data_IF_995150405430
#
_entry.id   IF_995150405430
#
_cell.length_a   1.000
_cell.length_b   1.000
_cell.length_c   1.000
_cell.angle_alpha   90.00
_cell.angle_beta   90.00
_cell.angle_gamma   90.00
#
_symmetry.space_group_name_H-M   'P 1'
#
loop_
_entity.id
_entity.type
_entity.pdbx_description
1 polymer ?
#
# COMPACT_ATOMS: atom_id res chain seq x y z
N UNK A 1 3.05 46.90 36.81
CA UNK A 1 1.83 47.47 35.57
C UNK A 1 1.54 46.01 34.98
N UNK A 2 0.18 45.83 35.22
CA UNK A 2 -0.09 44.40 34.71
C UNK A 2 -0.93 43.94 33.41
N UNK A 3 0.17 43.92 32.28
CA UNK A 3 -0.64 43.84 31.05
C UNK A 3 -1.74 42.51 31.01
N UNK A 4 -2.93 42.69 30.92
CA UNK A 4 -3.97 41.80 30.74
C UNK A 4 -4.15 41.66 29.09
N UNK A 5 -3.76 40.35 28.60
CA UNK A 5 -3.64 40.13 27.23
C UNK A 5 -5.29 39.40 27.47
N UNK A 6 -6.13 39.74 26.39
CA UNK A 6 -7.47 39.56 25.89
C UNK A 6 -7.45 38.29 25.06
N UNK A 7 -8.32 37.16 25.89
CA UNK A 7 -8.42 36.15 24.96
C UNK A 7 -9.44 36.25 24.37
N UNK A 8 -9.27 36.08 22.57
CA UNK A 8 -10.69 36.20 21.87
C UNK A 8 -10.91 34.78 21.71
N UNK A 9 -12.24 34.08 22.07
CA UNK A 9 -12.49 32.99 21.75
C UNK A 9 -13.30 32.84 20.62
N UNK A 10 -12.71 32.33 19.12
CA UNK A 10 -13.84 32.67 18.13
C UNK A 10 -14.42 31.25 18.49
N UNK A 11 -16.32 31.77 18.38
CA UNK A 11 -16.86 30.29 18.53
C UNK A 11 -17.26 30.03 16.84
N UNK A 12 -16.41 28.54 16.72
CA UNK A 12 -17.35 28.00 15.52
C UNK A 12 -18.42 27.41 15.67
N UNK A 13 -18.84 27.82 14.80
CA UNK A 13 -20.98 27.37 14.89
C UNK A 13 -20.68 25.86 14.00
N UNK A 14 -21.30 25.14 14.64
CA UNK A 14 -21.35 23.70 14.02
C UNK A 14 -22.96 23.94 13.44
N UNK A 15 -23.05 23.94 12.17
CA UNK A 15 -24.22 23.57 11.69
C UNK A 15 -23.94 21.90 11.32
N UNK A 16 -25.00 21.41 12.17
CA UNK A 16 -25.55 20.02 12.38
C UNK A 16 -26.43 20.08 11.01
N UNK A 17 -26.17 19.47 9.72
CA UNK A 17 -27.24 18.88 8.63
C UNK A 17 -27.67 17.47 8.89
N UNK A 18 -28.91 17.45 9.17
CA UNK A 18 -29.80 16.19 9.10
C UNK A 18 -30.35 15.72 7.95
N UNK A 19 -29.70 14.70 7.23
CA UNK A 19 -30.68 14.24 5.98
C UNK A 19 -31.45 13.13 6.55
N UNK A 20 -32.55 12.90 6.27
CA UNK A 20 -33.68 11.82 6.69
C UNK A 20 -33.58 10.46 5.45
N UNK A 21 -33.67 9.54 5.64
CA UNK A 21 -34.28 8.59 5.00
C UNK A 21 -35.24 8.66 3.96
N UNK A 22 -35.58 8.33 2.87
CA UNK A 22 -36.33 8.13 1.91
C UNK A 22 -36.21 6.58 1.84
N UNK A 23 -37.78 6.04 2.34
CA UNK A 23 -38.42 5.03 2.01
C UNK A 23 -39.75 4.66 0.65
N UNK A 24 -39.39 3.61 0.38
CA UNK A 24 -40.46 3.09 -0.19
C UNK A 24 -40.36 3.63 -2.27
N UNK A 25 -40.26 2.29 -2.79
CA UNK A 25 -41.04 0.99 -3.10
C UNK A 25 -41.18 0.52 -4.16
N UNK A 26 -41.35 -0.03 -4.76
CA UNK A 26 -42.12 -1.33 -5.31
C UNK A 26 -42.00 -2.35 -6.22
N UNK A 27 -41.98 -3.67 -6.19
CA UNK A 27 -41.88 -4.67 -6.99
C UNK A 27 -42.62 -4.59 -8.53
N UNK A 28 -41.67 -5.78 -9.13
CA UNK A 28 -42.52 -6.45 -10.29
C UNK A 28 -41.72 -7.65 -10.71
N UNK A 29 -42.36 -8.49 -9.99
CA UNK A 29 -42.35 -9.88 -10.50
C UNK A 29 -42.84 -10.16 -12.01
N UNK A 30 -41.75 -10.75 -13.11
CA UNK A 30 -42.47 -11.17 -13.86
C UNK A 30 -42.31 -12.82 -14.29
N UNK A 31 -42.58 -13.51 -14.36
CA UNK A 31 -42.40 -14.81 -14.76
C UNK A 31 -42.14 -15.34 -16.20
N UNK A 32 -41.26 -16.29 -16.66
CA UNK A 32 -41.02 -17.42 -18.08
C UNK A 32 -42.12 -17.88 -18.05
N UNK A 33 -41.72 -18.02 -19.64
CA UNK A 33 -41.58 -19.47 -20.28
C UNK A 33 -40.23 -19.70 -21.51
N UNK A 34 -39.73 -20.42 -21.69
CA UNK A 34 -40.43 -22.17 -21.91
C UNK A 34 -39.71 -22.67 -22.93
N UNK A 35 -38.57 -23.13 -22.92
CA UNK A 35 -38.14 -24.72 -24.06
C UNK A 35 -37.95 -24.38 -25.18
N UNK A 36 -37.00 -24.20 -26.22
CA UNK A 36 -36.71 -25.40 -27.24
C UNK A 36 -35.73 -26.08 -27.28
N UNK A 37 -35.11 -26.73 -27.44
CA UNK A 37 -34.01 -27.94 -27.81
C UNK A 37 -34.12 -27.76 -29.56
N UNK A 38 -33.52 -27.24 -30.16
CA UNK A 38 -33.21 -28.01 -32.08
C UNK A 38 -31.90 -27.91 -32.29
N UNK A 39 -31.15 -28.95 -32.60
CA UNK A 39 -29.57 -29.25 -33.46
C UNK A 39 -30.12 -29.67 -34.82
N UNK A 40 -28.37 -28.34 -35.45
CA UNK A 40 -27.62 -29.09 -36.45
C UNK A 40 -28.23 -28.54 -38.18
N UNK A 41 -27.16 -28.36 -39.24
CA UNK A 41 -26.68 -28.68 -39.09
C UNK A 41 -25.19 -28.63 -39.88
N UNK A 42 -23.98 -28.76 -39.97
CA UNK A 42 -22.71 -28.72 -40.39
C UNK A 42 -22.84 -27.94 -41.87
N UNK A 43 -22.14 -27.22 -42.48
CA UNK A 43 -21.93 -26.73 -43.35
C UNK A 43 -20.64 -26.94 -43.56
N UNK A 44 -19.58 -27.38 -44.47
CA UNK A 44 -18.82 -27.64 -44.87
C UNK A 44 -18.50 -26.81 -46.25
N UNK A 45 -17.07 -26.41 -46.15
CA UNK A 45 -16.52 -25.36 -47.27
C UNK A 45 -15.18 -25.61 -47.50
N UNK A 46 -14.47 -26.32 -48.11
CA UNK A 46 -12.82 -26.20 -48.74
C UNK A 46 -12.72 -25.25 -49.61
N UNK A 47 -12.08 -24.16 -49.29
CA UNK A 47 -11.36 -23.25 -50.41
C UNK A 47 -10.15 -23.80 -50.42
N UNK A 48 -9.24 -24.17 -51.52
CA UNK A 48 -7.65 -24.47 -51.69
C UNK A 48 -7.58 -23.24 -52.55
N UNK A 49 -6.65 -22.76 -51.78
CA UNK A 49 -5.67 -22.07 -52.48
C UNK A 49 -4.31 -21.87 -51.99
N UNK A 50 -3.48 -22.60 -52.87
CA UNK A 50 -1.55 -22.87 -52.67
C UNK A 50 -1.15 -21.59 -52.55
N UNK A 51 -0.53 -21.26 -51.83
CA UNK A 51 0.60 -20.20 -51.80
C UNK A 51 1.76 -20.71 -51.13
N UNK A 52 2.91 -20.13 -51.57
CA UNK A 52 4.43 -20.56 -51.45
C UNK A 52 4.57 -20.78 -49.98
N UNK A 53 5.45 -21.50 -49.54
CA UNK A 53 5.50 -21.18 -48.00
C UNK A 53 6.92 -20.68 -48.33
N UNK A 54 6.55 -19.17 -47.99
CA UNK A 54 8.02 -17.97 -47.58
C UNK A 54 8.04 -18.54 -45.81
N UNK A 55 9.71 -18.90 -45.99
CA UNK A 55 10.27 -19.47 -44.57
C UNK A 55 9.59 -18.15 -44.01
N UNK A 56 8.65 -18.36 -43.00
CA UNK A 56 8.88 -17.30 -41.61
C UNK A 56 9.84 -18.08 -40.42
N UNK A 57 10.75 -17.09 -40.30
CA UNK A 57 11.73 -17.67 -38.97
C UNK A 57 10.44 -17.28 -37.61
N UNK A 58 10.22 -18.04 -37.25
CA UNK A 58 9.75 -18.24 -35.95
C UNK A 58 10.56 -17.52 -34.88
N UNK A 59 10.62 -16.68 -34.06
CA UNK A 59 11.22 -15.93 -33.65
C UNK A 59 10.42 -16.95 -32.01
N UNK A 60 10.78 -17.93 -31.51
CA UNK A 60 10.69 -18.76 -30.28
C UNK A 60 10.42 -17.60 -29.46
N UNK A 61 9.09 -17.29 -28.98
CA UNK A 61 9.16 -16.81 -27.71
C UNK A 61 9.49 -17.73 -26.79
N UNK A 62 10.20 -17.19 -25.24
CA UNK A 62 10.54 -18.17 -24.63
C UNK A 62 9.86 -17.76 -23.70
N UNK A 63 8.84 -18.86 -23.47
CA UNK A 63 7.80 -19.19 -22.43
C UNK A 63 8.35 -19.46 -21.00
N UNK A 64 9.08 -18.51 -20.48
CA UNK A 64 9.67 -18.15 -18.96
C UNK A 64 8.51 -19.03 -18.35
N UNK A 65 8.98 -20.33 -17.93
CA UNK A 65 8.71 -20.76 -16.66
C UNK A 65 8.87 -19.97 -15.45
N UNK A 66 7.90 -19.06 -15.14
CA UNK A 66 8.23 -17.94 -13.87
C UNK A 66 7.92 -19.38 -12.80
N UNK A 67 8.98 -19.94 -11.89
CA UNK A 67 9.03 -20.48 -10.96
C UNK A 67 8.30 -19.38 -9.74
N UNK A 68 7.05 -20.15 -9.26
CA UNK A 68 6.41 -19.27 -8.10
C UNK A 68 6.94 -18.87 -7.22
N UNK A 69 7.27 -17.63 -7.04
CA UNK A 69 8.51 -17.14 -5.79
C UNK A 69 8.41 -17.87 -4.61
N UNK A 70 9.46 -18.06 -3.88
CA UNK A 70 9.41 -18.62 -2.36
C UNK A 70 8.27 -18.20 -1.66
N UNK A 71 7.63 -19.35 -0.88
CA UNK A 71 6.30 -19.03 -0.36
C UNK A 71 7.34 -18.14 0.74
N UNK A 72 6.53 -16.94 1.67
CA UNK A 72 7.14 -16.17 2.62
C UNK A 72 6.66 -16.80 3.73
N UNK A 73 7.76 -17.58 4.35
CA UNK A 73 7.29 -17.94 5.94
C UNK A 73 5.56 -17.27 6.36
N UNK A 74 4.67 -18.09 6.18
CA UNK A 74 3.82 -17.98 7.13
C UNK A 74 3.11 -17.61 8.65
N UNK A 75 4.56 -16.84 9.12
CA UNK A 75 4.73 -16.61 10.45
C UNK A 75 5.57 -15.06 10.44
N UNK A 76 5.90 -14.85 9.06
CA UNK A 76 6.31 -13.43 9.20
C UNK A 76 5.63 -12.70 7.86
N UNK A 77 4.69 -11.56 8.34
CA UNK A 77 3.60 -10.57 7.01
C UNK A 77 2.62 -11.11 7.61
N UNK A 78 2.20 -10.72 8.83
CA UNK A 78 0.52 -9.84 9.16
C UNK A 78 0.65 -8.17 9.04
N UNK A 79 1.62 -7.45 9.23
CA UNK A 79 2.43 -6.11 8.87
C UNK A 79 2.48 -5.70 8.15
N UNK A 80 2.13 -4.43 7.61
CA UNK A 80 2.66 -3.43 6.27
C UNK A 80 2.79 -2.12 6.66
N UNK A 81 3.51 -1.53 5.91
CA UNK A 81 3.55 -0.20 5.92
C UNK A 81 1.89 0.26 5.44
N UNK A 82 1.07 1.82 6.02
CA UNK A 82 -0.35 1.43 4.89
C UNK A 82 -0.66 2.77 5.24
N UNK A 83 0.35 3.65 5.39
CA UNK A 83 0.09 5.07 4.89
C UNK A 83 1.72 5.72 5.89
N UNK A 84 2.07 7.06 4.67
CA UNK A 84 3.20 7.24 5.04
C UNK A 84 2.61 9.15 5.20
N UNK A 85 2.61 9.73 6.07
CA UNK A 85 2.46 11.47 6.11
C UNK A 85 3.78 12.29 6.46
N UNK A 86 3.46 13.32 5.06
CA UNK A 86 4.41 14.19 4.77
C UNK A 86 4.49 15.51 5.69
N UNK A 87 5.03 16.49 5.77
CA UNK A 87 5.22 17.94 6.05
C UNK A 87 6.11 18.25 7.34
N UNK A 88 5.67 19.09 8.44
CA UNK A 88 6.75 18.93 9.78
C UNK A 88 6.31 18.20 10.70
N UNK A 89 5.47 17.38 10.64
CA UNK A 89 5.45 16.12 11.95
C UNK A 89 5.28 14.70 10.73
N UNK A 90 5.97 14.67 9.86
CA UNK A 90 6.33 12.95 9.17
C UNK A 90 6.22 11.93 9.81
N UNK A 91 5.13 11.07 9.63
CA UNK A 91 5.15 9.75 10.18
C UNK A 91 4.25 8.73 9.37
N UNK A 92 4.64 7.60 9.78
CA UNK A 92 4.21 6.07 9.26
C UNK A 92 3.54 5.37 9.92
N UNK A 93 2.25 4.82 9.41
CA UNK A 93 1.45 3.54 10.08
C UNK A 93 2.03 2.46 9.61
N UNK A 94 2.46 1.47 10.59
CA UNK A 94 2.58 -0.02 10.68
C UNK A 94 0.87 -0.46 11.06
N UNK A 95 0.45 -1.37 10.27
CA UNK A 95 -1.03 -1.86 10.94
C UNK A 95 -0.68 -3.48 10.17
N UNK A 96 -1.19 -4.20 11.47
CA UNK A 96 -1.49 -5.51 11.04
C UNK A 96 -2.55 -5.72 10.47
N UNK A 97 -2.51 -5.98 9.57
CA UNK A 97 -3.43 -6.37 8.43
C UNK A 97 -3.74 -8.08 8.58
N UNK A 98 -3.09 -8.53 8.97
CA UNK A 98 -3.76 -10.28 9.46
C UNK A 98 -4.89 -10.60 10.55
N UNK A 99 -4.91 -11.81 10.78
CA UNK A 99 -6.09 -12.25 11.64
C UNK A 99 -6.14 -12.33 13.05
N UNK A 100 -4.37 -12.29 13.53
CA UNK A 100 -3.72 -12.94 14.55
C UNK A 100 -3.13 -11.62 14.76
N UNK A 101 -2.65 -11.58 16.23
CA UNK A 101 -2.11 -10.24 16.76
C UNK A 101 -0.71 -10.79 16.10
N UNK A 102 0.41 -9.35 16.04
CA UNK A 102 1.69 -9.56 15.26
C UNK A 102 2.70 -8.49 15.96
N UNK A 103 3.53 -9.41 16.90
CA UNK A 103 4.82 -8.27 17.32
C UNK A 103 5.57 -7.94 16.44
N UNK A 104 6.04 -6.59 16.47
CA UNK A 104 7.18 -5.98 16.13
C UNK A 104 8.11 -5.96 16.18
N UNK A 105 8.49 -6.90 17.63
CA UNK A 105 9.93 -7.55 18.07
C UNK A 105 10.88 -7.65 16.89
N UNK A 106 12.10 -7.32 17.38
CA UNK A 106 13.31 -7.57 16.20
C UNK A 106 12.77 -7.59 14.53
N UNK A 107 11.75 -6.47 14.34
CA UNK A 107 11.64 -5.81 13.05
C UNK A 107 12.64 -4.78 13.40
N UNK A 108 12.72 -3.94 11.59
CA UNK A 108 13.37 -3.04 11.13
C UNK A 108 13.08 -2.22 10.27
N UNK A 109 12.95 -0.99 10.79
CA UNK A 109 12.52 0.20 9.56
C UNK A 109 13.91 0.49 8.81
N UNK A 110 13.82 0.70 7.56
CA UNK A 110 14.88 1.36 6.43
C UNK A 110 14.59 2.23 6.43
N UNK A 111 15.10 3.43 5.68
CA UNK A 111 14.76 4.73 5.20
C UNK A 111 15.58 4.86 3.84
N UNK A 112 15.90 6.00 3.65
CA UNK A 112 16.54 6.76 2.96
C UNK A 112 18.45 6.78 3.18
N UNK A 113 18.32 7.16 4.52
CA UNK A 113 19.68 7.24 4.69
C UNK A 113 19.97 6.45 6.66
N UNK A 114 19.12 5.65 6.52
CA UNK A 114 19.07 5.22 8.42
C UNK A 114 18.29 4.26 8.58
N UNK A 115 18.65 3.35 8.92
CA UNK A 115 18.24 2.23 10.03
C UNK A 115 17.54 2.05 11.06
N UNK A 116 16.25 1.70 11.67
CA UNK A 116 16.10 1.48 13.23
C UNK A 116 15.60 0.26 13.81
N UNK A 117 15.90 -0.42 14.63
CA UNK A 117 15.01 -1.26 15.25
C UNK A 117 13.37 -0.78 15.49
N UNK A 118 12.74 -1.50 15.51
CA UNK A 118 11.40 -1.38 15.84
C UNK A 118 11.26 -1.69 17.58
N UNK A 119 10.56 -1.18 18.75
CA UNK A 119 10.47 -1.25 19.77
C UNK A 119 9.05 -2.50 20.02
N UNK A 120 9.30 -3.45 21.20
CA UNK A 120 8.75 -4.17 20.93
C UNK A 120 7.01 -4.24 21.54
N UNK A 121 6.26 -4.16 20.30
CA UNK A 121 5.13 -3.95 20.43
C UNK A 121 4.63 -4.75 19.97
N UNK A 122 3.51 -5.36 20.53
CA UNK A 122 1.80 -6.57 19.98
C UNK A 122 0.80 -5.48 19.22
N UNK A 123 0.97 -5.59 17.75
CA UNK A 123 -0.27 -5.31 17.43
C UNK A 123 -1.62 -5.99 17.21
N UNK A 124 -2.88 -5.86 18.18
CA UNK A 124 -3.97 -6.43 17.35
C UNK A 124 -4.71 -6.61 16.15
N UNK A 125 -4.93 -7.61 15.58
CA UNK A 125 -5.76 -7.60 14.30
C UNK A 125 -6.02 -6.26 13.53
N UNK A 126 -6.20 -6.00 12.84
CA UNK A 126 -6.38 -4.28 12.43
C UNK A 126 -5.89 -3.12 12.96
N UNK A 127 -5.06 -2.75 13.83
CA UNK A 127 -4.66 -1.95 14.83
C UNK A 127 -3.59 -1.62 14.50
N UNK A 128 -2.91 -0.42 14.32
CA UNK A 128 -1.66 0.10 13.65
C UNK A 128 -0.50 0.66 15.03
N UNK A 129 0.58 0.79 15.12
CA UNK A 129 1.51 1.54 15.27
C UNK A 129 1.66 2.84 14.71
N UNK A 130 2.15 3.85 15.39
CA UNK A 130 2.25 5.16 14.34
C UNK A 130 4.42 5.33 14.46
N UNK A 131 4.52 5.38 13.43
CA UNK A 131 6.16 5.77 13.67
C UNK A 131 6.33 7.55 13.36
N UNK A 132 7.05 7.85 14.18
CA UNK A 132 7.66 9.31 14.03
C UNK A 132 8.66 9.39 12.89
N UNK A 133 8.58 10.11 12.31
CA UNK A 133 9.66 9.88 11.44
C UNK A 133 10.49 11.54 10.76
N UNK A 134 10.43 12.49 12.20
CA UNK A 134 10.67 13.68 12.10
C UNK A 134 9.69 14.71 12.64
N UNK A 135 10.16 15.74 13.39
CA UNK A 135 9.21 17.33 13.63
C UNK A 135 8.70 16.51 15.60
N UNK A 136 7.60 17.19 15.68
CA UNK A 136 6.84 16.50 17.26
C UNK A 136 6.17 15.60 17.34
N UNK A 137 6.48 14.85 18.42
CA UNK A 137 5.24 13.79 18.57
C UNK A 137 3.56 14.61 17.73
N UNK A 138 3.25 13.49 16.76
CA UNK A 138 2.25 13.94 16.61
C UNK A 138 0.98 14.17 17.19
N UNK A 139 -0.04 15.30 17.26
CA UNK A 139 -1.46 14.74 18.50
C UNK A 139 -2.21 13.58 18.61
N UNK A 140 -2.38 13.08 19.62
CA UNK A 140 -2.76 11.89 20.13
C UNK A 140 -3.54 11.33 18.69
N UNK A 141 -3.25 9.97 18.63
CA UNK A 141 -4.14 9.26 17.60
C UNK A 141 -4.97 8.53 18.17
N UNK A 142 -6.52 8.48 17.77
CA UNK A 142 -7.00 7.36 18.13
C UNK A 142 -7.06 6.35 17.43
N UNK A 143 -7.15 5.22 18.02
CA UNK A 143 -6.90 4.09 17.35
C UNK A 143 -5.28 3.14 16.72
N UNK A 144 -4.39 4.03 17.62
CA UNK A 144 -3.02 3.78 17.31
C UNK A 144 -2.64 3.01 18.77
N UNK A 145 -1.79 1.89 18.61
CA UNK A 145 -1.74 0.67 19.79
C UNK A 145 -0.15 1.78 20.70
N UNK A 146 0.67 2.16 19.51
CA UNK A 146 1.89 2.94 19.93
C UNK A 146 2.47 3.79 19.15
N UNK A 147 3.36 4.68 20.04
CA UNK A 147 4.15 5.51 19.27
C UNK A 147 5.30 4.91 19.47
N UNK A 148 6.12 4.88 18.09
CA UNK A 148 7.02 4.95 18.13
C UNK A 148 8.01 5.84 17.51
N UNK A 149 9.12 6.64 18.43
CA UNK A 149 9.51 7.81 17.86
C UNK A 149 11.59 7.62 17.04
N UNK A 150 11.07 7.38 15.69
CA UNK A 150 12.25 7.37 14.66
C UNK A 150 12.90 8.80 14.18
N UNK A 151 12.59 9.99 14.70
CA UNK A 151 12.64 11.14 14.14
C UNK A 151 14.02 11.79 13.52
N UNK A 152 15.38 10.56 14.55
CA UNK A 152 16.62 11.09 13.30
C UNK A 152 17.00 9.86 13.30
N UNK A 153 16.44 8.48 12.87
CA UNK A 153 16.91 7.48 12.47
C UNK A 153 17.10 7.36 10.95
N UNK A 154 15.72 7.46 10.34
CA UNK A 154 15.94 7.28 9.32
C UNK A 154 16.30 8.21 8.02
N UNK A 155 16.45 9.37 8.09
CA UNK A 155 16.29 10.37 7.24
C UNK A 155 14.90 11.42 6.94
N UNK A 156 15.57 12.61 6.18
CA UNK A 156 13.98 12.99 6.39
C UNK A 156 13.07 12.32 5.16
N UNK A 157 11.65 12.89 5.57
CA UNK A 157 10.46 12.30 4.77
C UNK A 157 9.73 13.40 4.27
N UNK A 158 10.44 13.59 2.44
CA UNK A 158 9.87 14.47 1.59
C UNK A 158 9.14 14.10 0.76
N UNK A 159 8.23 14.84 0.39
CA UNK A 159 7.04 14.45 -1.05
C UNK A 159 7.51 13.67 -2.35
N UNK A 160 8.88 14.63 -2.34
CA UNK A 160 9.98 14.62 -4.04
C UNK A 160 10.39 13.29 -4.14
N UNK A 161 10.71 12.91 -2.93
CA UNK A 161 11.19 11.08 -3.18
C UNK A 161 11.56 10.74 -1.70
N UNK A 162 11.70 9.08 -1.61
CA UNK A 162 11.46 8.98 -0.45
C UNK A 162 11.42 7.07 -0.80
N UNK A 163 12.12 6.11 0.86
CA UNK A 163 11.74 4.94 0.61
C UNK A 163 11.42 4.87 1.95
N UNK A 164 10.80 3.49 2.05
CA UNK A 164 10.50 2.42 3.73
C UNK A 164 10.40 1.43 3.05
N UNK A 165 11.87 0.44 4.34
CA UNK A 165 11.36 -0.97 4.01
C UNK A 165 11.04 -1.19 5.50
N UNK A 166 10.30 -2.44 5.73
CA UNK A 166 10.20 -2.93 6.78
C UNK A 166 10.48 -4.62 6.45
N UNK A 167 11.77 -4.62 7.63
CA UNK A 167 12.86 -5.91 7.67
C UNK A 167 12.41 -6.76 8.66
N UNK A 168 12.46 -7.94 8.47
CA UNK A 168 12.05 -9.02 9.84
C UNK A 168 13.85 -9.05 10.57
N UNK A 169 14.83 -9.10 10.09
CA UNK A 169 16.20 -9.13 10.34
C UNK A 169 16.96 -7.78 10.20
N UNK A 170 17.88 -7.86 10.83
CA UNK A 170 19.67 -6.99 10.03
C UNK A 170 19.80 -7.23 8.78
N UNK A 171 19.18 -7.59 7.96
CA UNK A 171 19.39 -8.45 6.96
C UNK A 171 18.62 -7.30 5.35
N UNK A 172 19.07 -6.02 5.46
CA UNK A 172 18.53 -4.98 4.74
C UNK A 172 18.91 -5.29 3.36
N UNK A 173 20.07 -5.99 3.01
CA UNK A 173 19.86 -6.31 1.32
C UNK A 173 19.15 -8.06 0.96
N UNK A 174 18.56 -8.83 2.15
CA UNK A 174 18.22 -10.00 1.79
C UNK A 174 16.85 -9.87 1.16
N UNK A 175 16.50 -10.76 0.15
CA UNK A 175 15.10 -10.62 -0.60
C UNK A 175 13.95 -11.10 0.60
N UNK A 176 14.74 -12.23 1.25
CA UNK A 176 13.95 -12.94 2.60
C UNK A 176 13.65 -12.32 3.69
N UNK A 177 14.42 -11.00 3.72
CA UNK A 177 13.91 -10.24 5.27
C UNK A 177 13.03 -9.34 4.72
N UNK A 178 12.48 -8.83 3.59
CA UNK A 178 11.41 -7.81 3.37
C UNK A 178 9.95 -8.22 3.60
N UNK A 179 9.71 -7.88 4.84
CA UNK A 179 7.82 -7.83 5.17
C UNK A 179 7.40 -6.79 4.51
N UNK A 180 7.43 -5.60 3.67
CA UNK A 180 6.88 -4.49 3.61
C UNK A 180 7.83 -3.18 2.93
N UNK A 181 7.66 -2.64 1.47
CA UNK A 181 8.32 -1.66 0.92
C UNK A 181 7.27 -0.64 0.37
N UNK A 182 7.56 0.03 0.19
CA UNK A 182 7.49 1.20 -0.37
C UNK A 182 8.15 2.14 -0.83
N UNK A 183 8.16 2.89 -2.27
CA UNK A 183 8.98 4.18 -2.19
C UNK A 183 7.91 4.92 -3.51
N UNK A 184 8.52 6.54 -3.76
CA UNK A 184 8.01 7.33 -3.90
C UNK A 184 8.80 8.42 -4.86
N UNK A 185 8.05 9.08 -5.49
CA UNK A 185 9.21 10.48 -6.48
C UNK A 185 10.27 9.70 -7.19
N UNK A 186 11.26 10.31 -7.11
CA UNK A 186 12.44 9.95 -8.10
C UNK A 186 13.77 9.53 -7.03
N UNK A 187 14.47 8.88 -7.60
CA UNK A 187 15.65 8.49 -6.84
C UNK A 187 16.44 7.11 -7.25
N UNK A 188 17.43 7.29 -6.48
CA UNK A 188 18.28 5.47 -6.25
C UNK A 188 17.08 5.43 -4.87
N UNK A 189 16.48 4.44 -4.89
CA UNK A 189 15.79 3.30 -3.43
C UNK A 189 17.04 2.37 -3.39
N UNK A 190 17.37 2.69 -2.46
CA UNK A 190 18.36 1.59 -2.03
C UNK A 190 18.03 0.17 -2.00
N UNK A 191 16.75 -0.11 -1.29
CA UNK A 191 16.39 -1.38 -0.60
C UNK A 191 15.27 -1.76 -1.58
N UNK A 192 15.09 -1.37 -3.25
CA UNK A 192 14.42 -1.46 -4.08
C UNK A 192 14.61 -3.14 -4.42
N UNK A 193 15.73 -3.17 -5.03
CA UNK A 193 16.75 -4.28 -5.49
C UNK A 193 16.07 -4.95 -4.89
N UNK A 194 16.31 -5.68 -3.22
CA UNK A 194 15.69 -6.52 -2.28
C UNK A 194 14.20 -6.91 -2.27
N UNK A 195 13.33 -5.66 -2.48
CA UNK A 195 11.79 -5.82 -2.74
C UNK A 195 11.16 -5.99 -4.16
N UNK A 196 12.29 -6.06 -5.08
CA UNK A 196 12.11 -6.58 -6.30
C UNK A 196 12.23 -7.98 -6.49
N UNK A 197 13.37 -8.10 -5.79
CA UNK A 197 14.05 -9.67 -5.77
C UNK A 197 12.86 -10.49 -5.11
N UNK A 198 12.43 -10.11 -3.92
CA UNK A 198 11.42 -10.25 -2.92
C UNK A 198 9.89 -10.68 -4.26
N UNK A 199 9.33 -10.15 -4.97
CA UNK A 199 8.53 -10.44 -5.27
C UNK A 199 7.48 -8.69 -5.18
N UNK A 200 7.57 -8.13 -3.50
CA UNK A 200 7.02 -7.59 -2.98
C UNK A 200 6.67 -6.40 -4.08
N UNK A 201 7.84 -5.57 -5.03
CA UNK A 201 7.61 -4.61 -5.48
C UNK A 201 8.33 -4.54 -6.88
N UNK A 202 8.08 -3.38 -7.62
CA UNK A 202 7.54 -3.41 -9.24
C UNK A 202 8.89 -2.80 -9.82
N UNK A 203 10.07 -3.55 -10.28
CA UNK A 203 10.82 -3.13 -10.75
C UNK A 203 11.55 -1.42 -11.57
N UNK A 204 12.32 -0.38 -10.87
CA UNK A 204 11.96 0.79 -11.15
C UNK A 204 10.73 1.55 -10.99
N UNK A 205 9.55 0.68 -10.10
CA UNK A 205 8.53 1.35 -10.15
C UNK A 205 8.61 2.30 -8.53
N UNK A 206 7.57 3.44 -8.72
CA UNK A 206 7.47 4.29 -7.70
C UNK A 206 6.18 5.29 -7.65
N UNK A 207 5.95 5.44 -6.42
CA UNK A 207 4.28 5.83 -6.31
C UNK A 207 4.17 7.38 -6.65
N UNK A 208 3.85 8.10 -7.63
CA UNK A 208 3.91 9.84 -8.05
C UNK A 208 3.01 10.11 -7.29
N UNK A 209 3.67 11.18 -6.77
CA UNK A 209 3.05 12.19 -5.79
C UNK A 209 2.74 13.50 -6.18
N UNK A 210 1.42 14.02 -6.67
CA UNK A 210 1.60 15.63 -6.52
C UNK A 210 2.20 16.08 -5.42
N UNK A 211 2.60 17.99 -5.70
CA UNK A 211 3.57 18.59 -5.45
C UNK A 211 3.13 18.91 -3.69
N UNK A 212 1.27 18.69 -3.88
CA UNK A 212 0.89 19.34 -2.76
C UNK A 212 -0.15 17.99 -1.90
N UNK A 213 0.69 16.32 -2.14
CA UNK A 213 0.14 15.39 -0.94
C UNK A 213 0.22 15.60 -0.15
N UNK A 214 -0.17 15.48 0.87
CA UNK A 214 -0.22 15.17 2.75
C UNK A 214 0.33 14.34 2.91
N UNK A 215 -0.23 13.42 2.44
CA UNK A 215 0.17 11.83 2.66
C UNK A 215 -0.19 10.65 1.40
N UNK A 216 0.30 9.66 1.64
CA UNK A 216 -0.22 8.31 0.49
C UNK A 216 -0.42 7.35 1.65
N UNK A 217 -1.45 6.27 0.89
CA UNK A 217 -1.84 5.45 1.40
C UNK A 217 -2.26 4.06 0.95
N UNK A 218 -2.04 3.12 1.56
CA UNK A 218 -2.94 1.56 0.59
C UNK A 218 -3.60 0.90 1.52
N UNK A 219 -4.82 0.27 0.86
CA UNK A 219 -5.73 -0.48 1.23
C UNK A 219 -5.43 -1.97 2.71
N UNK A 220 -3.86 -1.84 2.67
CA UNK A 220 -3.64 -2.48 3.84
C UNK A 220 -3.83 -4.03 3.60
N UNK A 221 -3.34 -4.32 2.43
CA UNK A 221 -2.97 -5.83 2.14
C UNK A 221 -1.25 -5.72 1.89
N UNK A 222 -0.88 -7.38 2.53
CA UNK A 222 0.73 -7.40 2.37
C UNK A 222 1.14 -7.35 0.91
N UNK A 223 2.61 -6.43 0.66
CA UNK A 223 2.84 -6.11 -0.72
C UNK A 223 2.36 -5.65 -1.61
N UNK A 224 1.16 -4.62 -0.91
CA UNK A 224 1.01 -3.59 -1.80
C UNK A 224 1.79 -3.02 -2.69
N UNK A 225 1.33 -2.87 -4.29
CA UNK A 225 2.01 -2.86 -5.29
C UNK A 225 1.66 -1.70 -5.54
N UNK A 226 2.74 -0.59 -6.69
CA UNK A 226 2.89 0.98 -6.57
C UNK A 226 1.32 1.34 -6.94
N UNK A 227 0.67 0.32 -7.72
CA UNK A 227 -1.01 0.73 -8.00
C UNK A 227 -1.27 0.77 -7.20
N UNK A 228 -1.43 0.30 -5.74
CA UNK A 228 -2.51 0.22 -4.27
C UNK A 228 -2.18 0.96 -3.98
N UNK A 229 -1.26 1.88 -3.96
CA UNK A 229 -0.81 3.38 -3.27
C UNK A 229 -1.53 4.59 -3.96
N UNK A 230 -2.31 5.43 -2.69
CA UNK A 230 -3.06 6.91 -3.39
C UNK A 230 -2.75 7.42 -2.57
N UNK A 231 -2.31 8.75 -3.30
CA UNK A 231 -2.33 9.95 -2.81
C UNK A 231 -3.01 10.84 -2.29
N UNK A 232 -2.82 10.98 -0.72
CA UNK A 232 -3.86 12.34 -0.55
C UNK A 232 -3.65 13.77 -0.42
N UNK A 233 -4.12 14.28 -0.59
CA UNK A 233 -4.35 15.83 -1.17
C UNK A 233 -4.97 16.82 -0.28
N UNK A 234 -4.71 17.59 0.33
CA UNK A 234 -5.61 18.76 1.46
C UNK A 234 -6.47 19.25 0.64
N UNK A 235 -7.73 19.15 1.33
CA UNK A 235 -9.20 19.82 0.76
C UNK A 235 -9.30 21.27 1.58
#
# INVERSE_FOLDING_TARGET
>A
MRGAGALVMVGMVVILAACTPVADGDASTATAPGATTEALPQATSAVTTAATPTTATVVESTTSTGTIPPTIPATVGTVAITRVVFGDDPYALITNVGSTPADLEDMWLVGSTGVAPLEPVTLPPGRSAALVLGGEEPPQFVGIVAIIDLATALGPVVTSSGELGLFAAEAFTSPDAVVDYVAWGTGPHLNGAAAVTAGIWGSGSSVDLPAEALSMASPGTLGAGVEDWVAVIGG
#
